data_IF_015691099841
#
_entry.id   IF_015691099841
#
_cell.length_a   1.000
_cell.length_b   1.000
_cell.length_c   1.000
_cell.angle_alpha   90.00
_cell.angle_beta   90.00
_cell.angle_gamma   90.00
#
_symmetry.space_group_name_H-M   'P 1'
#
loop_
_entity.id
_entity.type
_entity.pdbx_description
1 polymer ?
#
# COMPACT_ATOMS: atom_id res chain seq x y z
N UNK A 1 -7.86 -3.29 -3.63
CA UNK A 1 -9.36 -4.01 -2.55
C UNK A 1 -8.99 -5.56 -2.04
N UNK A 2 -7.93 -6.11 -2.49
CA UNK A 2 -7.55 -7.25 -1.80
C UNK A 2 -6.82 -7.78 -1.43
N UNK A 3 -6.11 -6.28 -0.32
CA UNK A 3 -5.60 -6.60 0.53
C UNK A 3 -6.41 -6.62 1.62
N UNK A 4 -7.61 -6.66 1.61
CA UNK A 4 -8.60 -7.06 3.01
C UNK A 4 -9.35 -8.09 2.46
N UNK A 5 -9.07 -8.67 1.42
CA UNK A 5 -9.41 -10.29 1.19
C UNK A 5 -8.84 -11.47 1.32
N UNK A 6 -9.54 -12.41 2.64
CA UNK A 6 -9.34 -13.36 3.12
C UNK A 6 -8.57 -14.31 2.46
N UNK A 7 -9.11 -14.47 1.08
CA UNK A 7 -8.31 -15.35 0.13
C UNK A 7 -7.18 -15.06 -0.34
N UNK A 8 -6.40 -13.84 0.10
CA UNK A 8 -5.17 -13.48 -0.22
C UNK A 8 -4.17 -13.54 1.30
N UNK A 9 -4.02 -14.54 1.26
CA UNK A 9 -2.85 -14.35 2.80
C UNK A 9 -1.07 -14.18 2.58
N UNK A 10 -0.60 -13.25 3.44
CA UNK A 10 1.09 -13.47 3.49
C UNK A 10 1.52 -15.05 3.94
N UNK A 11 2.83 -14.76 4.11
CA UNK A 11 3.50 -15.64 4.91
C UNK A 11 3.05 -16.13 6.16
N UNK A 12 2.60 -15.12 6.96
CA UNK A 12 2.25 -15.16 7.88
C UNK A 12 0.78 -15.49 8.44
N UNK A 13 -0.17 -16.07 7.32
CA UNK A 13 -0.96 -16.78 7.25
C UNK A 13 -2.46 -15.57 7.18
N UNK A 14 -2.18 -14.19 7.03
CA UNK A 14 -3.17 -13.09 7.63
C UNK A 14 -2.67 -12.47 6.20
N UNK A 15 -4.40 -11.44 5.56
CA UNK A 15 -3.97 -10.73 4.79
C UNK A 15 -3.52 -9.35 5.09
N UNK A 16 -2.97 -8.88 3.60
CA UNK A 16 -2.02 -7.72 3.68
C UNK A 16 -2.62 -6.81 4.83
N UNK A 17 -3.74 -6.48 5.07
CA UNK A 17 -3.83 -5.20 5.47
C UNK A 17 -5.01 -5.61 7.17
N UNK A 18 -4.23 -5.66 8.00
CA UNK A 18 -4.84 -6.43 9.37
C UNK A 18 -4.56 -5.53 10.65
N UNK A 19 -5.61 -6.12 11.35
CA UNK A 19 -4.96 -6.21 12.66
C UNK A 19 -4.87 -7.10 13.48
N UNK A 20 -4.27 -8.07 13.06
CA UNK A 20 -4.04 -9.32 13.31
C UNK A 20 -2.46 -10.11 13.41
N UNK A 21 -1.76 -9.23 12.20
CA UNK A 21 -0.81 -9.82 12.53
C UNK A 21 0.30 -10.43 13.58
N UNK A 22 0.17 -11.62 13.41
CA UNK A 22 1.55 -12.25 14.21
C UNK A 22 2.61 -11.76 14.59
N UNK A 23 2.96 -11.74 15.74
CA UNK A 23 4.22 -11.26 16.32
C UNK A 23 5.17 -12.25 16.98
N UNK A 24 6.53 -12.46 16.55
CA UNK A 24 7.10 -13.76 17.04
C UNK A 24 7.51 -13.76 18.78
N UNK A 25 7.23 -12.34 18.70
CA UNK A 25 7.55 -12.72 20.74
C UNK A 25 6.56 -12.59 21.32
N UNK A 26 5.54 -13.35 20.69
CA UNK A 26 3.98 -12.89 21.30
C UNK A 26 3.26 -12.18 20.74
N UNK A 27 1.60 -12.36 21.27
CA UNK A 27 0.87 -11.22 20.49
C UNK A 27 0.49 -10.91 19.27
N UNK A 28 -0.14 -9.74 19.07
CA UNK A 28 -0.22 -9.31 17.27
C UNK A 28 -0.09 -8.50 17.31
N UNK A 29 -0.21 -7.14 15.84
CA UNK A 29 0.32 -6.04 15.57
C UNK A 29 -0.72 -5.29 14.45
N UNK A 30 -0.69 -4.51 13.83
CA UNK A 30 -1.66 -3.62 13.49
C UNK A 30 -1.39 -3.13 12.41
N UNK A 31 -1.78 -3.29 10.87
CA UNK A 31 -1.18 -2.37 10.23
C UNK A 31 -1.92 -1.44 9.43
N UNK A 32 -3.29 -1.03 10.52
CA UNK A 32 -4.81 -0.48 9.69
C UNK A 32 -4.73 0.18 10.65
N UNK A 33 -5.90 1.03 10.64
CA UNK A 33 -6.39 2.16 11.61
C UNK A 33 -7.06 1.25 12.48
N UNK A 34 -7.27 1.71 14.26
CA UNK A 34 -8.10 1.26 14.78
C UNK A 34 -9.90 1.21 14.87
N UNK A 35 -9.80 2.69 14.16
CA UNK A 35 -10.96 2.40 13.69
C UNK A 35 -11.07 2.77 12.27
N UNK A 36 -12.04 2.09 11.12
CA UNK A 36 -12.06 2.55 10.03
C UNK A 36 -12.63 4.07 9.66
N UNK A 37 -11.99 4.78 8.58
CA UNK A 37 -12.00 6.14 8.66
C UNK A 37 -11.83 6.76 7.18
N UNK A 38 -12.67 7.30 6.80
CA UNK A 38 -12.78 7.73 5.16
C UNK A 38 -11.23 9.20 5.21
N UNK A 39 -10.90 9.30 4.46
CA UNK A 39 -9.94 9.97 3.89
C UNK A 39 -9.67 11.76 4.74
N UNK A 40 -9.34 11.83 5.80
CA UNK A 40 -9.30 12.91 5.78
C UNK A 40 -7.43 13.32 6.76
N UNK A 41 -7.86 14.99 7.11
CA UNK A 41 -6.02 15.27 7.29
C UNK A 41 -5.88 14.51 8.30
N UNK A 42 -7.14 14.44 9.65
CA UNK A 42 -7.17 13.63 10.81
C UNK A 42 -6.80 12.48 10.66
N UNK A 43 -7.23 11.24 9.85
CA UNK A 43 -6.92 10.30 9.59
C UNK A 43 -5.74 10.03 8.94
N UNK A 44 -5.14 11.13 8.28
CA UNK A 44 -3.47 11.30 7.45
C UNK A 44 -2.53 11.25 8.84
N UNK A 45 -2.83 11.84 10.05
CA UNK A 45 -1.60 12.46 10.86
C UNK A 45 -1.97 11.31 12.28
N UNK A 46 -3.02 10.75 12.06
CA UNK A 46 -3.26 9.22 12.91
C UNK A 46 -2.33 7.92 12.27
N UNK A 47 -2.85 7.98 11.04
CA UNK A 47 -1.99 7.01 10.27
C UNK A 47 -0.19 6.97 10.29
N UNK A 48 0.04 8.41 10.56
CA UNK A 48 1.22 8.54 10.54
C UNK A 48 2.40 8.69 11.65
N UNK A 49 1.50 8.98 12.94
CA UNK A 49 1.70 8.45 14.20
C UNK A 49 2.09 7.11 14.70
N UNK A 50 0.67 6.24 14.02
CA UNK A 50 0.46 4.75 14.20
C UNK A 50 1.84 4.07 13.57
N UNK A 51 1.85 4.46 12.12
CA UNK A 51 2.93 3.89 11.09
C UNK A 51 4.63 4.47 11.92
N UNK A 52 5.05 5.04 12.66
CA UNK A 52 5.93 5.71 13.62
C UNK A 52 6.03 4.73 14.57
N UNK A 53 5.22 4.04 15.34
CA UNK A 53 4.76 3.38 16.61
C UNK A 53 5.34 1.88 16.01
N UNK A 54 5.23 1.67 14.93
CA UNK A 54 5.42 0.47 14.11
C UNK A 54 6.44 -0.86 15.22
N UNK A 55 6.72 -1.62 15.72
CA UNK A 55 7.81 -2.31 16.00
C UNK A 55 8.00 -3.31 14.86
N UNK A 56 9.18 -4.42 15.02
CA UNK A 56 9.88 -5.31 14.74
C UNK A 56 9.09 -6.70 15.66
N UNK A 57 9.62 -7.94 15.36
CA UNK A 57 9.00 -8.72 15.36
C UNK A 57 9.76 -9.65 16.91
N UNK A 58 10.48 -8.22 17.63
CA UNK A 58 11.03 -8.54 18.84
C UNK A 58 10.72 -7.51 19.40
N UNK A 59 9.51 -6.39 19.18
CA UNK A 59 8.80 -5.36 19.87
C UNK A 59 10.35 -3.69 19.90
N UNK A 60 10.98 -3.51 19.38
CA UNK A 60 11.43 -2.86 19.09
C UNK A 60 11.14 -1.75 17.89
N UNK A 61 11.28 -0.54 18.56
CA UNK A 61 10.88 0.56 17.28
C UNK A 61 11.57 0.45 16.12
N UNK A 62 11.07 0.46 14.73
CA UNK A 62 11.83 0.42 14.04
C UNK A 62 12.13 2.00 12.82
N UNK A 63 10.93 2.72 13.75
CA UNK A 63 11.50 4.35 12.77
C UNK A 63 10.91 4.41 11.52
N UNK A 64 9.92 3.44 11.12
CA UNK A 64 8.89 3.78 9.69
C UNK A 64 8.45 5.06 9.47
N UNK A 65 8.36 5.21 8.29
CA UNK A 65 8.09 6.62 7.82
C UNK A 65 7.04 6.20 6.56
N UNK A 66 5.92 7.34 6.67
CA UNK A 66 4.98 7.29 4.85
C UNK A 66 5.87 7.44 4.27
N UNK A 67 5.64 7.52 2.96
CA UNK A 67 6.25 7.15 1.76
C UNK A 67 5.91 8.07 1.13
N UNK A 68 3.78 7.10 0.38
CA UNK A 68 3.18 7.56 -0.83
C UNK A 68 1.60 7.30 -0.37
N UNK A 69 0.95 8.03 -0.75
CA UNK A 69 -0.58 7.82 -1.01
C UNK A 69 -1.04 6.71 -1.92
N UNK A 70 -1.67 5.90 -1.85
CA UNK A 70 -2.53 5.12 -3.05
C UNK A 70 -3.71 4.90 -2.55
N UNK A 71 -4.56 5.80 -3.66
CA UNK A 71 -5.91 5.95 -3.41
C UNK A 71 -6.94 5.32 -4.95
N UNK A 72 -8.42 5.26 -4.32
CA UNK A 72 -9.28 5.16 -6.04
C UNK A 72 -9.48 5.79 -6.29
N UNK A 73 -9.94 6.41 -7.66
CA UNK A 73 -10.13 7.23 -8.69
C UNK A 73 -11.48 8.38 -8.15
N UNK A 74 -12.07 7.80 -6.86
CA UNK A 74 -13.04 8.38 -6.32
C UNK A 74 -12.32 9.78 -5.17
N UNK A 75 -10.83 9.33 -4.79
CA UNK A 75 -10.60 10.40 -3.61
C UNK A 75 -9.29 10.90 -4.14
N UNK A 76 -9.42 10.90 -5.73
CA UNK A 76 -8.21 11.93 -6.20
C UNK A 76 -7.99 13.43 -5.62
N UNK A 77 -8.79 14.01 -5.78
CA UNK A 77 -8.91 15.41 -5.39
C UNK A 77 -9.15 15.88 -4.36
N UNK A 78 -9.61 14.84 -3.45
CA UNK A 78 -9.46 15.28 -1.95
C UNK A 78 -8.32 14.80 -1.44
N UNK A 79 -8.00 14.36 -1.78
CA UNK A 79 -6.03 13.69 -1.19
C UNK A 79 -5.61 14.93 -2.16
N UNK A 80 -5.84 15.47 -2.98
CA UNK A 80 -4.84 16.46 -3.94
C UNK A 80 -5.05 17.64 -3.08
N UNK A 81 -5.92 18.23 -2.63
CA UNK A 81 -6.63 19.14 -1.42
C UNK A 81 -5.79 19.34 -0.52
N UNK A 82 -6.04 18.35 0.37
CA UNK A 82 -5.27 17.77 1.61
C UNK A 82 -3.58 17.74 1.66
N UNK A 83 -2.99 17.22 0.31
CA UNK A 83 -1.74 17.07 0.17
C UNK A 83 -0.77 18.89 -0.11
N UNK A 84 -1.66 19.44 -1.14
CA UNK A 84 -1.50 21.15 -1.54
C UNK A 84 -1.71 22.03 -0.97
N UNK A 85 -2.72 22.01 -0.04
CA UNK A 85 -3.16 22.89 0.33
C UNK A 85 -1.94 23.75 1.60
N UNK A 86 -2.02 25.36 1.63
CA UNK A 86 -1.08 25.97 2.56
C UNK A 86 -1.90 25.72 3.78
N UNK A 87 -3.37 26.30 3.76
CA UNK A 87 -3.82 26.14 5.18
C UNK A 87 -4.46 24.66 5.33
N UNK A 88 -4.95 24.69 6.99
CA UNK A 88 -5.81 23.69 7.18
C UNK A 88 -7.31 23.60 6.73
N UNK A 89 -7.52 22.13 6.07
CA UNK A 89 -8.91 22.14 5.50
C UNK A 89 -9.74 22.21 6.56
N UNK A 90 -10.81 23.20 6.19
CA UNK A 90 -11.96 23.23 6.85
C UNK A 90 -12.18 23.95 8.41
N UNK A 91 -10.97 24.91 9.04
CA UNK A 91 -11.27 25.90 9.46
C UNK A 91 -11.22 27.26 9.77
N UNK A 92 -11.50 27.86 10.13
CA UNK A 92 -11.31 29.65 9.66
C UNK A 92 -10.66 29.98 10.58
N UNK A 93 -9.52 29.44 11.24
CA UNK A 93 -8.09 29.64 11.68
C UNK A 93 -7.24 29.68 10.72
N UNK A 94 -5.90 30.25 11.26
CA UNK A 94 -5.41 30.04 9.23
C UNK A 94 -4.05 29.03 10.44
N UNK A 95 -4.58 28.18 10.82
CA UNK A 95 -3.48 26.89 10.80
C UNK A 95 -3.10 26.43 10.01
N UNK A 96 -1.70 26.15 9.54
CA UNK A 96 -0.95 25.40 8.81
C UNK A 96 -1.16 24.15 8.72
N UNK A 97 -1.13 23.49 7.18
CA UNK A 97 -1.68 22.32 7.11
C UNK A 97 -0.04 21.42 7.21
N UNK A 98 0.27 20.53 8.84
CA UNK A 98 1.38 20.29 9.23
C UNK A 98 1.83 18.80 8.31
N UNK A 99 0.91 18.19 7.43
CA UNK A 99 0.97 17.34 6.68
C UNK A 99 1.98 17.77 5.15
N UNK A 100 1.56 18.42 4.99
CA UNK A 100 2.65 19.26 3.78
C UNK A 100 3.99 19.92 4.42
N UNK A 101 3.85 21.05 5.19
CA UNK A 101 5.04 21.01 5.54
C UNK A 101 6.04 20.46 6.34
N UNK A 102 5.57 19.44 6.73
CA UNK A 102 6.45 18.05 7.45
C UNK A 102 7.23 17.24 6.23
N UNK A 103 6.58 17.49 4.59
CA UNK A 103 6.70 16.56 3.82
C UNK A 103 6.34 15.70 4.23
N UNK A 104 4.94 14.85 4.77
CA UNK A 104 5.13 13.70 4.99
C UNK A 104 4.75 12.10 4.07
N UNK A 105 4.44 12.82 3.04
CA UNK A 105 4.47 12.24 1.61
C UNK A 105 5.36 12.23 0.56
N UNK A 106 6.47 12.24 0.58
CA UNK A 106 7.69 12.67 -0.21
C UNK A 106 7.45 12.14 -1.81
N UNK A 107 6.92 11.08 -1.94
CA UNK A 107 6.44 10.10 -3.17
C UNK A 107 5.41 10.45 -3.49
N UNK A 108 4.43 11.19 -2.82
CA UNK A 108 3.15 11.77 -3.14
C UNK A 108 1.96 10.93 -3.11
N UNK A 109 1.13 11.25 -4.46
CA UNK A 109 -0.35 10.44 -3.94
C UNK A 109 -0.03 9.90 -5.39
N UNK A 110 -0.53 8.46 -5.61
CA UNK A 110 -0.87 7.55 -6.42
C UNK A 110 -2.28 7.32 -6.79
N UNK A 111 -2.80 7.41 -8.23
CA UNK A 111 -4.07 6.96 -8.27
C UNK A 111 -4.23 5.62 -8.68
N UNK A 112 -5.14 4.74 -8.41
CA UNK A 112 -5.12 3.17 -8.43
C UNK A 112 -6.40 2.89 -9.19
N UNK A 113 -6.68 2.85 -10.63
CA UNK A 113 -7.78 2.50 -10.61
C UNK A 113 -8.28 1.31 -10.65
N UNK A 114 -7.71 0.29 -10.47
CA UNK A 114 -8.09 -1.29 -10.38
C UNK A 114 -8.65 -1.21 -8.52
N UNK A 115 -8.74 -0.15 -7.93
CA UNK A 115 -9.03 -0.40 -7.22
C UNK A 115 -10.69 -0.43 -7.05
N UNK A 116 -11.39 -0.86 -6.28
CA UNK A 116 -13.12 -1.26 -6.47
C UNK A 116 -13.55 -0.51 -5.42
N UNK A 117 -13.11 -0.47 -4.59
CA UNK A 117 -13.87 0.29 -3.34
C UNK A 117 -13.11 1.64 -3.26
N UNK A 118 -14.20 2.53 -3.06
CA UNK A 118 -14.55 3.84 -3.10
C UNK A 118 -13.48 5.02 -1.87
N UNK A 119 -13.86 4.35 -0.90
CA UNK A 119 -13.43 4.94 0.04
C UNK A 119 -11.87 4.24 0.98
N UNK A 120 -11.50 3.44 0.52
CA UNK A 120 -10.53 2.58 0.90
C UNK A 120 -9.40 3.19 0.40
N UNK A 121 -8.13 3.40 1.39
CA UNK A 121 -6.74 4.19 1.07
C UNK A 121 -5.42 3.17 1.54
N UNK A 122 -4.71 3.44 1.16
CA UNK A 122 -3.16 3.11 1.64
C UNK A 122 -2.00 3.75 1.37
N UNK A 123 -1.25 3.42 2.67
CA UNK A 123 0.28 4.52 2.83
C UNK A 123 1.19 3.61 2.42
N UNK A 124 1.56 3.69 1.02
CA UNK A 124 2.83 2.97 1.38
C UNK A 124 4.47 3.66 2.23
N UNK A 125 5.22 2.81 3.16
CA UNK A 125 5.58 3.11 3.75
C UNK A 125 7.08 2.85 3.58
N UNK A 126 8.38 3.05 4.17
CA UNK A 126 9.89 2.91 4.04
C UNK A 126 10.12 1.59 4.45
N UNK A 127 9.23 0.66 4.86
CA UNK A 127 9.89 -0.84 5.29
C UNK A 127 10.37 -1.51 3.98
N UNK A 128 11.86 -2.12 4.33
CA UNK A 128 12.27 -2.62 3.45
C UNK A 128 11.64 -4.34 3.16
N UNK A 129 11.40 -4.60 1.76
CA UNK A 129 11.08 -6.05 1.54
C UNK A 129 9.46 -6.21 1.71
N UNK A 130 8.82 -4.62 1.17
CA UNK A 130 7.30 -4.81 1.35
C UNK A 130 6.74 -5.77 0.05
N UNK A 131 6.06 -4.82 -0.77
CA UNK A 131 5.66 -5.46 -1.52
C UNK A 131 6.86 -5.79 -2.69
N UNK A 132 6.50 -7.08 -3.55
CA UNK A 132 7.93 -7.60 -4.27
C UNK A 132 7.06 -8.37 -5.62
N UNK A 133 7.67 -7.85 -6.30
CA UNK A 133 7.08 -8.80 -7.75
C UNK A 133 8.55 -9.26 -7.72
N UNK A 134 8.44 -10.88 -8.37
CA UNK A 134 9.24 -12.06 -8.44
C UNK A 134 9.07 -12.78 -9.66
N UNK A 135 10.16 -12.49 -10.72
CA UNK A 135 10.21 -12.87 -11.95
C UNK A 135 11.02 -14.21 -12.07
N UNK A 136 10.08 -14.88 -12.31
CA UNK A 136 10.51 -16.79 -12.11
C UNK A 136 10.97 -17.23 -13.64
N UNK A 137 10.43 -16.58 -14.79
CA UNK A 137 10.70 -16.61 -16.21
C UNK A 137 10.87 -15.21 -16.45
N UNK A 138 11.84 -14.54 -17.06
CA UNK A 138 11.80 -13.33 -18.12
C UNK A 138 11.27 -13.63 -19.41
N UNK A 139 10.19 -12.78 -19.92
CA UNK A 139 9.65 -12.44 -21.64
C UNK A 139 10.59 -13.09 -22.11
N UNK A 140 10.56 -14.02 -23.23
CA UNK A 140 11.01 -14.68 -24.35
C UNK A 140 10.19 -15.11 -25.38
N UNK A 141 10.39 -14.82 -26.49
CA UNK A 141 9.75 -14.90 -27.62
C UNK A 141 11.21 -15.50 -28.64
N UNK A 142 10.12 -16.89 -28.90
CA UNK A 142 10.82 -17.70 -29.78
C UNK A 142 9.79 -17.92 -31.30
N UNK A 143 10.52 -18.22 -32.30
CA UNK A 143 10.04 -18.62 -33.21
C UNK A 143 10.58 -20.16 -34.04
N UNK A 144 9.54 -20.80 -34.50
CA UNK A 144 9.96 -21.78 -35.20
C UNK A 144 9.24 -22.24 -36.00
N UNK A 145 10.06 -22.91 -37.23
CA UNK A 145 9.07 -23.35 -38.24
C UNK A 145 8.70 -24.77 -37.98
N UNK A 146 7.13 -24.89 -38.66
CA UNK A 146 6.64 -26.45 -38.67
C UNK A 146 7.12 -27.16 -39.66
N UNK A 147 7.65 -28.24 -39.60
CA UNK A 147 8.50 -28.86 -40.66
C UNK A 147 7.57 -29.37 -41.94
N UNK A 148 6.21 -30.29 -41.06
CA UNK A 148 5.42 -31.13 -41.86
C UNK A 148 4.28 -30.14 -42.74
N UNK A 149 3.67 -29.05 -41.89
CA UNK A 149 2.72 -27.86 -42.60
C UNK A 149 3.61 -26.67 -43.27
N UNK A 150 4.69 -26.33 -43.14
CA UNK A 150 5.51 -25.36 -43.56
C UNK A 150 4.60 -24.01 -42.92
N UNK A 151 3.96 -24.54 -41.52
CA UNK A 151 3.14 -23.21 -40.64
C UNK A 151 4.53 -22.48 -39.73
N UNK A 152 4.45 -21.06 -39.98
CA UNK A 152 5.57 -20.48 -38.54
C UNK A 152 4.48 -20.31 -37.13
N UNK A 153 5.30 -20.85 -36.54
CA UNK A 153 5.10 -21.00 -34.72
C UNK A 153 5.77 -19.84 -34.53
N UNK A 154 4.81 -18.74 -33.38
CA UNK A 154 5.21 -18.16 -32.89
C UNK A 154 5.05 -18.03 -31.03
N UNK A 155 5.78 -18.26 -30.11
CA UNK A 155 5.48 -18.39 -28.81
C UNK A 155 6.27 -17.41 -28.01
N UNK A 156 4.99 -16.79 -27.14
CA UNK A 156 5.72 -15.87 -25.93
C UNK A 156 5.60 -16.53 -24.66
N UNK A 157 6.20 -16.13 -24.00
CA UNK A 157 6.24 -17.47 -22.36
C UNK A 157 7.16 -15.84 -21.26
N UNK A 158 6.34 -16.06 -20.55
CA UNK A 158 6.82 -15.32 -19.34
C UNK A 158 6.16 -15.86 -17.89
N UNK A 159 6.66 -15.88 -16.96
CA UNK A 159 6.63 -16.47 -15.48
C UNK A 159 6.49 -15.30 -14.48
N UNK A 160 5.71 -14.28 -13.57
CA UNK A 160 5.85 -13.83 -12.83
C UNK A 160 4.69 -14.19 -11.50
N UNK A 161 5.19 -13.33 -10.76
CA UNK A 161 4.65 -13.80 -9.16
C UNK A 161 4.64 -12.03 -8.49
N UNK A 162 3.59 -11.69 -7.84
CA UNK A 162 3.36 -10.49 -7.16
C UNK A 162 2.72 -11.00 -5.34
N UNK A 163 3.84 -10.17 -4.60
CA UNK A 163 3.33 -10.58 -3.22
C UNK A 163 4.04 -9.61 -2.28
N UNK A 164 3.98 -10.01 -0.95
CA UNK A 164 4.73 -9.04 -0.24
C UNK A 164 5.82 -10.45 1.18
N UNK A 165 6.55 -9.82 1.49
CA UNK A 165 7.71 -10.66 2.62
C UNK A 165 7.40 -9.65 4.05
N UNK A 166 6.55 -8.43 4.07
CA UNK A 166 6.70 -7.82 5.57
C UNK A 166 5.22 -6.76 4.90
N UNK A 167 3.99 -7.12 5.74
CA UNK A 167 3.31 -6.41 5.95
C UNK A 167 3.04 -4.93 6.31
N UNK A 168 4.88 -4.85 7.10
CA UNK A 168 4.61 -3.58 7.34
C UNK A 168 5.03 -1.78 6.65
N UNK A 169 5.10 -2.86 5.23
CA UNK A 169 5.57 -2.15 3.68
C UNK A 169 4.29 -0.91 3.27
N UNK A 170 3.02 -1.47 3.86
CA UNK A 170 1.64 -1.04 3.60
C UNK A 170 0.75 -0.83 5.21
N UNK A 171 0.06 0.62 4.98
CA UNK A 171 -0.77 0.50 6.24
C UNK A 171 -1.70 1.02 5.17
N UNK A 172 -3.34 0.70 6.15
CA UNK A 172 -4.14 0.93 5.12
C UNK A 172 -5.52 0.96 5.98
N UNK A 173 -6.88 1.79 5.19
CA UNK A 173 -8.02 2.05 5.57
C UNK A 173 -9.12 1.79 5.25
N UNK A 174 -9.64 0.32 5.06
CA UNK A 174 -10.84 0.12 4.80
C UNK A 174 -12.22 1.27 4.14
N UNK A 175 -11.57 2.44 4.55
CA UNK A 175 -12.57 3.93 4.73
C UNK A 175 -14.20 3.21 5.80
N UNK A 176 -14.73 4.39 5.98
CA UNK A 176 -15.89 4.01 6.58
C UNK A 176 -17.28 4.18 6.12
#
# INVERSE_FOLDING_TARGET
>A
NRAFTAGYTGGDGVVLASNAHPNVAGGTWSNILATASDISEASLEQACIDIAALKNDRGLQIALRPQKIIVPAALEFEVARILKAVGRTGTNTNDINAIKEMNKFPGGMVVNHYLTDADAWFIATNAPHGMKHFVRRADSFDTDNDFDTENAKFKATFRSSWGWTDPRGIFASPGA
#
